data_IF_442127673826
#
_entry.id   IF_442127673826
#
_cell.length_a   1.000
_cell.length_b   1.000
_cell.length_c   1.000
_cell.angle_alpha   90.00
_cell.angle_beta   90.00
_cell.angle_gamma   90.00
#
_symmetry.space_group_name_H-M   'P 1'
#
loop_
_entity.id
_entity.type
_entity.pdbx_description
1 polymer ?
#
# COMPACT_ATOMS: atom_id res chain seq x y z
N UNK A 1 -6.89 27.18 6.89
CA UNK A 1 -6.17 27.43 8.45
C UNK A 1 -5.30 26.39 8.68
N UNK A 2 -3.90 26.79 8.69
CA UNK A 2 -2.48 25.62 8.99
C UNK A 2 -2.65 24.79 10.06
N UNK A 3 -2.31 23.68 9.90
CA UNK A 3 -2.10 22.88 10.69
C UNK A 3 -0.61 21.82 10.43
N UNK A 4 0.27 23.44 10.07
CA UNK A 4 1.83 23.12 9.93
C UNK A 4 2.16 22.73 11.72
N UNK A 5 1.70 20.93 12.00
CA UNK A 5 2.59 20.35 12.77
C UNK A 5 3.70 19.69 12.25
N UNK A 6 4.66 20.62 13.08
CA UNK A 6 6.39 19.99 12.61
C UNK A 6 6.41 18.70 13.24
N UNK A 7 6.43 17.53 11.90
CA UNK A 7 6.64 16.59 12.17
C UNK A 7 7.87 15.73 12.04
N UNK A 8 8.45 15.99 13.11
CA UNK A 8 10.06 15.67 12.99
C UNK A 8 9.85 13.99 12.47
N UNK A 9 10.90 13.33 12.04
CA UNK A 9 10.84 11.74 11.82
C UNK A 9 12.05 11.52 12.30
N UNK A 10 12.73 10.26 12.94
CA UNK A 10 13.81 9.54 12.50
C UNK A 10 13.90 8.68 11.07
N UNK A 11 15.30 8.36 10.35
CA UNK A 11 14.81 7.07 9.67
C UNK A 11 16.01 6.51 9.27
N UNK A 12 15.98 5.49 8.99
CA UNK A 12 17.03 4.76 8.46
C UNK A 12 17.76 5.38 6.75
N UNK A 13 18.56 6.05 7.05
CA UNK A 13 19.38 6.59 5.77
C UNK A 13 20.26 5.30 5.07
N UNK A 14 20.39 5.17 3.97
CA UNK A 14 20.75 3.87 2.72
C UNK A 14 20.99 5.14 1.76
N UNK A 15 21.81 6.10 2.23
CA UNK A 15 22.42 6.83 0.93
C UNK A 15 21.71 7.38 0.07
N UNK A 16 22.18 8.56 -0.64
CA UNK A 16 21.78 9.55 -1.33
C UNK A 16 21.06 11.07 -1.37
N UNK A 17 20.96 11.98 -1.91
CA UNK A 17 20.89 13.29 -2.17
C UNK A 17 19.87 13.69 -1.05
N UNK A 18 19.84 14.63 0.27
CA UNK A 18 18.68 15.24 1.06
C UNK A 18 18.64 16.47 -0.09
N UNK A 19 16.88 16.52 0.71
CA UNK A 19 16.58 17.45 -0.44
C UNK A 19 16.79 19.23 0.17
N UNK A 20 17.25 20.00 -0.52
CA UNK A 20 17.43 21.18 -0.02
C UNK A 20 16.35 22.22 -0.54
N UNK A 21 15.12 22.37 0.36
CA UNK A 21 13.74 23.48 -0.34
C UNK A 21 14.12 24.53 -0.89
N UNK A 22 13.77 25.55 -1.87
CA UNK A 22 13.52 26.90 -2.10
C UNK A 22 12.73 27.16 -0.98
N UNK A 23 12.20 29.06 -0.89
CA UNK A 23 11.29 29.41 -0.22
C UNK A 23 10.08 29.25 -0.87
N UNK A 24 9.41 28.93 -1.88
CA UNK A 24 8.33 28.42 -2.38
C UNK A 24 8.31 27.09 -2.27
N UNK A 25 8.54 26.04 -1.31
CA UNK A 25 8.23 24.89 -1.10
C UNK A 25 7.69 24.53 0.16
N UNK A 26 6.70 23.48 0.45
CA UNK A 26 6.50 23.52 1.88
C UNK A 26 7.11 22.50 1.95
N UNK A 27 7.74 22.16 3.35
CA UNK A 27 8.43 21.18 3.90
C UNK A 27 6.88 20.50 4.76
N UNK A 28 7.04 19.16 4.59
CA UNK A 28 6.30 18.01 5.18
C UNK A 28 6.64 17.26 6.31
N UNK A 29 8.03 17.03 6.22
CA UNK A 29 8.58 16.19 7.41
C UNK A 29 9.91 16.58 6.95
N UNK A 30 11.10 16.79 8.28
CA UNK A 30 12.71 16.94 8.95
C UNK A 30 12.73 15.46 9.35
N UNK A 31 14.39 15.15 8.78
CA UNK A 31 15.10 14.26 9.33
C UNK A 31 15.44 14.92 10.30
N UNK A 32 15.61 14.25 11.76
CA UNK A 32 15.88 15.18 13.23
C UNK A 32 17.03 14.19 13.47
N UNK A 33 16.90 12.56 13.57
CA UNK A 33 18.08 11.97 13.85
C UNK A 33 18.05 10.30 13.41
N UNK A 34 19.30 9.86 13.56
CA UNK A 34 19.10 7.89 13.21
C UNK A 34 18.77 7.19 13.99
N UNK A 35 18.28 6.41 13.45
CA UNK A 35 17.66 4.70 14.08
C UNK A 35 19.27 3.82 14.82
N UNK A 36 18.95 3.21 15.60
CA UNK A 36 19.79 2.29 16.22
C UNK A 36 20.44 1.11 15.09
N UNK A 37 19.70 0.83 14.05
CA UNK A 37 19.92 0.54 13.42
C UNK A 37 20.64 0.86 11.71
N UNK A 38 20.95 2.35 12.03
CA UNK A 38 21.62 3.16 10.94
C UNK A 38 22.98 2.40 10.76
N UNK A 39 23.01 1.91 9.54
CA UNK A 39 24.90 1.56 9.20
C UNK A 39 25.52 2.84 8.39
N UNK A 40 25.91 3.11 8.79
CA UNK A 40 26.99 4.38 8.25
C UNK A 40 28.23 3.89 7.38
N UNK A 41 27.77 4.63 6.24
CA UNK A 41 28.53 4.58 4.96
C UNK A 41 30.20 5.60 4.90
N UNK A 42 29.76 6.44 5.88
CA UNK A 42 30.53 7.49 6.56
C UNK A 42 31.07 7.45 7.68
N UNK A 43 31.73 8.53 8.36
CA UNK A 43 32.18 8.99 9.65
C UNK A 43 30.46 9.35 10.17
N UNK A 44 30.18 9.24 11.09
CA UNK A 44 28.82 9.50 11.71
C UNK A 44 28.53 10.98 11.92
N UNK A 45 29.76 12.15 12.24
CA UNK A 45 29.36 13.21 12.55
C UNK A 45 29.47 13.89 11.12
N UNK A 46 29.56 13.32 9.94
CA UNK A 46 29.75 13.63 8.38
C UNK A 46 28.08 13.35 8.16
N UNK A 47 27.74 12.32 8.60
CA UNK A 47 26.14 11.74 8.40
C UNK A 47 25.64 12.64 8.91
N UNK A 48 25.62 12.71 10.35
CA UNK A 48 24.92 13.76 10.78
C UNK A 48 24.59 15.04 10.22
N UNK A 49 25.88 15.79 10.00
CA UNK A 49 25.69 17.16 9.25
C UNK A 49 24.99 17.77 7.75
N UNK A 50 25.15 16.30 7.24
CA UNK A 50 24.52 16.35 5.90
C UNK A 50 22.71 16.35 5.99
N UNK A 51 22.60 15.03 7.19
CA UNK A 51 21.17 14.70 6.97
C UNK A 51 19.92 15.44 7.86
N UNK A 52 20.22 15.75 9.05
CA UNK A 52 19.92 16.25 10.55
C UNK A 52 19.19 17.66 10.25
N UNK A 53 18.07 17.98 10.35
CA UNK A 53 17.72 19.53 10.09
C UNK A 53 17.05 19.27 7.90
N UNK A 54 17.86 18.03 7.27
CA UNK A 54 16.93 18.16 5.91
C UNK A 54 15.48 18.06 5.77
N UNK A 55 14.99 18.40 4.86
CA UNK A 55 13.77 17.80 4.31
C UNK A 55 13.51 16.59 3.87
N UNK A 56 12.78 15.70 4.75
CA UNK A 56 12.42 14.33 4.54
C UNK A 56 11.36 14.25 3.60
N UNK A 57 10.24 14.80 3.32
CA UNK A 57 9.34 15.31 2.67
C UNK A 57 8.69 17.18 2.23
N UNK A 58 8.73 16.82 1.31
CA UNK A 58 8.25 17.69 0.41
C UNK A 58 7.11 18.62 -0.33
N UNK A 59 6.30 19.17 -0.30
CA UNK A 59 5.37 19.51 -1.44
C UNK A 59 5.58 21.09 -2.09
N UNK A 60 5.44 21.15 -3.63
CA UNK A 60 5.26 22.12 -4.60
C UNK A 60 3.87 22.58 -4.53
N UNK A 61 3.38 23.46 -4.98
CA UNK A 61 1.86 23.68 -5.99
C UNK A 61 2.32 24.29 -7.09
N UNK A 62 2.09 23.26 -8.19
CA UNK A 62 2.39 23.23 -9.76
C UNK A 62 1.16 23.37 -10.81
N UNK A 63 0.73 24.88 -10.80
CA UNK A 63 -0.79 24.99 -11.57
C UNK A 63 -1.69 24.42 -10.59
N UNK A 64 -2.60 23.64 -11.16
CA UNK A 64 -3.45 22.81 -10.66
C UNK A 64 -3.29 21.49 -10.50
N UNK A 65 -2.22 21.55 -10.29
CA UNK A 65 -1.74 19.97 -9.57
C UNK A 65 -0.38 20.19 -8.27
N UNK A 66 -0.10 19.27 -8.08
CA UNK A 66 0.94 19.31 -6.49
C UNK A 66 2.21 17.81 -6.99
N UNK A 67 3.20 18.66 -6.91
CA UNK A 67 4.37 17.81 -6.95
C UNK A 67 4.86 17.46 -5.57
N UNK A 68 5.05 16.56 -5.12
CA UNK A 68 5.54 15.77 -3.73
C UNK A 68 7.24 15.11 -4.15
N UNK A 69 7.63 15.17 -3.44
CA UNK A 69 9.16 14.82 -3.73
C UNK A 69 9.59 14.49 -1.97
N UNK A 70 10.03 13.01 -1.88
CA UNK A 70 10.67 12.00 -0.65
C UNK A 70 11.65 12.00 -0.42
N UNK A 71 12.56 12.02 0.33
CA UNK A 71 14.23 12.41 0.74
C UNK A 71 14.13 10.43 0.53
N UNK A 72 15.54 10.10 0.83
CA UNK A 72 16.08 9.04 0.88
C UNK A 72 15.11 8.01 1.69
N UNK A 73 14.70 6.51 1.13
CA UNK A 73 13.94 5.91 1.86
C UNK A 73 12.99 6.07 2.18
N UNK A 74 11.96 7.02 2.46
CA UNK A 74 10.74 7.62 3.09
C UNK A 74 10.15 6.66 3.09
N UNK A 75 9.96 5.80 1.35
CA UNK A 75 8.39 4.84 1.84
C UNK A 75 9.41 3.44 2.03
N UNK A 76 9.87 3.72 2.98
CA UNK A 76 10.46 1.92 3.80
C UNK A 76 9.68 1.55 4.53
N UNK A 77 9.28 -0.01 4.34
CA UNK A 77 7.56 -0.41 4.91
C UNK A 77 7.92 -0.40 6.35
N UNK A 78 9.35 -0.41 7.19
CA UNK A 78 9.27 -0.90 8.63
C UNK A 78 9.89 1.02 9.20
N UNK A 79 8.88 1.84 8.49
CA UNK A 79 9.01 3.24 9.17
C UNK A 79 7.84 3.63 9.23
N UNK A 80 7.34 3.50 10.02
CA UNK A 80 5.40 3.63 10.14
C UNK A 80 5.37 5.59 10.40
N UNK A 81 6.09 6.06 10.97
CA UNK A 81 6.06 7.50 10.93
C UNK A 81 5.89 8.19 9.16
N UNK A 82 6.83 7.75 8.66
CA UNK A 82 6.92 8.34 7.02
C UNK A 82 5.95 7.92 6.49
N UNK A 83 5.47 6.12 6.68
CA UNK A 83 4.34 6.07 5.79
C UNK A 83 3.04 6.49 6.34
N UNK A 84 2.70 7.38 7.35
CA UNK A 84 1.68 7.94 7.64
C UNK A 84 1.80 9.45 6.77
N UNK A 85 3.51 9.75 6.96
CA UNK A 85 3.44 11.09 5.71
C UNK A 85 2.82 10.80 4.34
N UNK A 86 3.10 9.80 3.86
CA UNK A 86 2.65 9.41 2.66
C UNK A 86 1.54 8.98 2.54
N UNK A 87 0.28 8.27 3.29
CA UNK A 87 -0.27 8.23 3.75
C UNK A 87 -1.77 9.47 3.26
N UNK A 88 -1.17 10.57 4.26
CA UNK A 88 -2.08 11.76 4.38
C UNK A 88 -2.03 12.50 2.75
N UNK A 89 -0.73 11.96 2.11
CA UNK A 89 -0.10 12.95 0.80
C UNK A 89 -1.68 12.08 -0.05
N UNK A 90 -1.24 11.03 -0.01
CA UNK A 90 -2.43 10.12 -0.92
C UNK A 90 -3.53 10.59 -1.01
N UNK A 91 -4.64 10.84 0.65
CA UNK A 91 -5.61 10.90 0.93
C UNK A 91 -6.21 12.15 0.18
N UNK A 92 -4.66 13.19 0.70
CA UNK A 92 -5.27 14.75 0.48
C UNK A 92 -5.26 14.90 -1.06
N UNK A 93 -4.29 14.45 -2.02
CA UNK A 93 -4.83 14.21 -3.09
C UNK A 93 -5.69 14.21 -3.96
N UNK A 94 -6.27 13.07 -3.22
CA UNK A 94 -7.83 12.22 -3.88
C UNK A 94 -8.89 13.76 -3.63
N UNK A 95 -8.73 14.41 -2.08
CA UNK A 95 -9.92 15.47 -2.15
C UNK A 95 -9.71 16.58 -2.96
N UNK A 96 -8.77 16.85 -3.76
CA UNK A 96 -8.81 17.80 -4.83
C UNK A 96 -8.88 17.49 -6.37
N UNK A 97 -8.98 16.04 -6.47
CA UNK A 97 -9.43 14.91 -7.52
C UNK A 97 -10.59 14.82 -7.52
N UNK A 98 -11.92 16.11 -8.14
CA UNK A 98 -12.98 16.20 -8.32
C UNK A 98 -13.80 15.15 -8.94
N UNK A 99 -13.58 13.75 -8.59
CA UNK A 99 -14.22 12.69 -9.22
C UNK A 99 -15.56 12.05 -8.30
N UNK A 100 -16.78 12.52 -9.28
CA UNK A 100 -17.86 12.28 -8.43
C UNK A 100 -18.46 11.16 -8.48
N UNK A 101 -17.47 10.34 -9.62
CA UNK A 101 -17.67 8.73 -9.38
C UNK A 101 -17.34 8.64 -8.06
N UNK A 102 -15.78 8.63 -7.57
CA UNK A 102 -15.38 8.21 -5.94
C UNK A 102 -15.92 8.78 -4.87
N UNK A 103 -16.61 10.02 -5.34
CA UNK A 103 -17.00 10.52 -4.11
C UNK A 103 -19.09 9.78 -3.73
N UNK A 104 -19.43 9.48 -4.88
CA UNK A 104 -20.61 8.27 -4.64
C UNK A 104 -20.45 7.08 -4.16
N UNK A 105 -19.49 6.67 -4.95
CA UNK A 105 -19.13 4.69 -4.30
C UNK A 105 -18.38 5.03 -2.77
N UNK A 106 -17.80 6.02 -2.49
CA UNK A 106 -17.18 6.23 -1.63
C UNK A 106 -17.95 7.13 -0.20
N UNK A 107 -19.03 7.22 0.28
CA UNK A 107 -19.43 8.03 1.11
C UNK A 107 -19.40 7.25 2.54
N UNK A 108 -18.07 7.25 3.24
CA UNK A 108 -17.45 6.84 4.50
C UNK A 108 -18.17 7.78 5.26
N UNK A 109 -18.59 8.55 5.54
CA UNK A 109 -19.79 8.56 6.67
C UNK A 109 -21.08 7.41 6.81
N UNK A 110 -21.33 6.21 5.65
CA UNK A 110 -22.11 5.41 5.41
C UNK A 110 -21.38 4.11 5.94
N UNK A 111 -20.16 4.12 6.78
CA UNK A 111 -19.12 3.02 7.62
C UNK A 111 -20.40 2.81 8.60
N UNK A 112 -21.35 1.65 8.44
CA UNK A 112 -22.22 1.28 9.01
C UNK A 112 -21.89 0.79 10.46
N UNK A 113 -22.30 1.30 11.49
CA UNK A 113 -21.77 1.40 13.14
C UNK A 113 -21.59 -0.12 13.53
N UNK A 114 -22.55 -1.09 12.57
CA UNK A 114 -22.63 -2.82 12.89
C UNK A 114 -22.17 -3.28 12.10
N UNK A 115 -22.17 -3.19 10.79
CA UNK A 115 -21.65 -4.25 9.63
C UNK A 115 -22.87 -4.72 9.00
N UNK A 116 -23.10 -5.51 8.06
CA UNK A 116 -23.79 -6.96 7.91
C UNK A 116 -23.59 -7.94 7.26
N UNK A 117 -24.35 -9.19 7.45
CA UNK A 117 -23.46 -10.29 6.79
C UNK A 117 -23.35 -10.75 5.47
N UNK A 118 -24.59 -9.51 4.67
CA UNK A 118 -24.77 -9.17 3.69
C UNK A 118 -23.61 -8.69 2.62
N UNK A 119 -23.02 -7.35 3.64
CA UNK A 119 -21.57 -6.81 2.83
C UNK A 119 -20.32 -8.19 3.14
N UNK A 120 -20.50 -8.59 4.15
CA UNK A 120 -19.31 -9.70 4.31
C UNK A 120 -19.66 -10.71 3.15
N UNK A 121 -20.61 -11.12 2.59
CA UNK A 121 -20.72 -12.47 1.69
C UNK A 121 -20.37 -11.93 0.07
N UNK A 122 -20.69 -10.72 0.30
CA UNK A 122 -20.37 -9.61 -0.85
C UNK A 122 -18.68 -9.51 -0.95
N UNK A 123 -18.28 -8.72 -0.10
CA UNK A 123 -16.65 -9.09 -0.23
C UNK A 123 -16.19 -10.07 -0.32
N UNK A 124 -16.77 -11.20 0.63
CA UNK A 124 -15.88 -12.78 0.40
C UNK A 124 -15.98 -12.83 -1.18
N UNK A 125 -17.07 -13.32 -2.15
CA UNK A 125 -17.43 -13.26 -3.31
C UNK A 125 -16.37 -12.40 -4.35
N UNK A 126 -15.95 -10.87 -4.07
CA UNK A 126 -14.32 -10.36 -4.38
C UNK A 126 -13.33 -11.06 -4.04
N UNK A 127 -13.25 -11.35 -2.93
CA UNK A 127 -11.83 -12.04 -2.49
C UNK A 127 -11.70 -13.21 -2.94
N UNK A 128 -12.69 -14.07 -3.70
CA UNK A 128 -12.63 -15.35 -4.02
C UNK A 128 -12.19 -15.39 -5.61
N UNK A 129 -12.71 -14.15 -6.26
CA UNK A 129 -12.38 -13.46 -7.38
C UNK A 129 -11.62 -13.15 -7.64
N UNK A 130 -10.65 -12.27 -6.46
CA UNK A 130 -9.51 -12.02 -6.61
C UNK A 130 -8.46 -12.88 -6.87
N UNK A 131 -8.86 -13.83 -6.10
CA UNK A 131 -8.18 -15.36 -5.82
C UNK A 131 -7.75 -15.97 -7.42
N UNK A 132 -8.77 -15.52 -7.66
CA UNK A 132 -8.67 -16.74 -9.36
C UNK A 132 -8.09 -15.47 -9.95
N UNK A 133 -7.96 -14.84 -10.12
CA UNK A 133 -7.60 -13.39 -11.17
C UNK A 133 -5.90 -14.07 -10.87
N UNK A 134 -5.64 -14.09 -9.20
CA UNK A 134 -4.41 -13.94 -9.22
C UNK A 134 -3.70 -15.71 -9.39
N UNK A 135 -3.80 -17.09 -9.20
CA UNK A 135 -3.83 -17.65 -9.92
C UNK A 135 -3.34 -17.47 -11.38
N UNK A 136 -4.63 -17.01 -12.34
CA UNK A 136 -4.57 -16.80 -13.45
C UNK A 136 -3.13 -16.34 -13.72
N UNK A 137 -3.32 -14.88 -13.13
CA UNK A 137 -1.70 -14.27 -13.20
C UNK A 137 -0.58 -14.67 -13.54
N UNK A 138 -0.21 -15.66 -12.29
CA UNK A 138 0.66 -16.48 -12.17
C UNK A 138 1.14 -17.43 -13.36
N UNK A 139 -0.18 -17.94 -13.97
CA UNK A 139 0.15 -19.25 -14.92
C UNK A 139 0.52 -17.80 -16.42
N UNK A 140 -0.11 -16.65 -16.19
CA UNK A 140 0.73 -16.23 -17.55
C UNK A 140 2.36 -15.58 -17.73
N UNK A 141 2.93 -15.69 -16.16
CA UNK A 141 3.97 -15.29 -15.63
C UNK A 141 5.18 -16.23 -16.57
N UNK A 142 4.79 -17.48 -16.81
CA UNK A 142 5.37 -18.54 -17.45
C UNK A 142 5.61 -18.50 -19.27
N UNK A 143 4.66 -17.60 -19.66
CA UNK A 143 4.37 -17.05 -21.18
C UNK A 143 5.93 -16.19 -20.96
N UNK A 144 6.21 -16.27 -22.28
CA UNK A 144 7.15 -15.14 -23.30
C UNK A 144 6.53 -14.08 -23.35
N UNK A 145 5.29 -13.88 -22.95
CA UNK A 145 4.69 -12.76 -24.03
C UNK A 145 5.20 -11.54 -23.14
N UNK A 146 5.34 -10.20 -24.27
CA UNK A 146 5.33 -8.68 -24.19
C UNK A 146 4.58 -7.78 -24.96
N UNK A 147 3.39 -6.94 -24.31
CA UNK A 147 2.49 -6.09 -24.73
C UNK A 147 3.19 -4.85 -25.14
N UNK A 148 3.38 -4.05 -26.32
CA UNK A 148 3.38 -2.52 -26.26
C UNK A 148 2.52 -1.87 -25.98
N UNK A 149 2.38 -1.21 -25.19
CA UNK A 149 1.02 -0.41 -24.64
C UNK A 149 1.53 1.59 -24.77
N UNK A 150 1.35 1.73 -25.90
CA UNK A 150 1.96 3.17 -26.41
C UNK A 150 4.10 3.14 -26.35
N UNK A 151 4.85 3.59 -25.78
CA UNK A 151 5.68 3.79 -25.56
C UNK A 151 6.69 2.67 -24.34
N UNK A 152 5.84 2.25 -24.02
CA UNK A 152 5.90 1.05 -22.44
C UNK A 152 5.76 -0.26 -23.12
N UNK A 153 6.74 -1.15 -22.37
CA UNK A 153 6.45 -2.55 -22.83
C UNK A 153 6.43 -2.78 -21.51
N UNK A 154 4.72 -4.13 -21.18
CA UNK A 154 4.14 -4.66 -20.30
C UNK A 154 4.62 -6.26 -20.61
N UNK A 155 5.15 -6.83 -18.90
CA UNK A 155 5.17 -7.88 -18.88
C UNK A 155 3.97 -8.42 -18.23
N UNK A 156 3.73 -9.92 -18.34
CA UNK A 156 2.72 -10.68 -17.33
C UNK A 156 2.77 -10.71 -15.83
N UNK A 157 4.29 -10.35 -15.23
CA UNK A 157 4.31 -10.36 -14.02
C UNK A 157 4.27 -8.80 -13.11
N UNK A 158 3.41 -8.12 -14.17
CA UNK A 158 3.27 -6.43 -13.47
C UNK A 158 1.79 -6.85 -13.12
N UNK A 159 1.12 -7.94 -13.93
CA UNK A 159 -0.49 -8.19 -14.08
C UNK A 159 -0.24 -8.44 -12.23
N UNK A 160 0.38 -9.62 -12.28
CA UNK A 160 0.37 -10.28 -10.26
C UNK A 160 0.67 -9.30 -9.46
N UNK A 161 1.53 -8.01 -9.64
CA UNK A 161 2.05 -7.33 -8.93
C UNK A 161 0.71 -7.04 -8.12
N UNK A 162 -0.12 -5.89 -9.40
CA UNK A 162 -1.37 -5.62 -9.04
C UNK A 162 -2.50 -6.26 -8.56
N UNK A 163 -2.49 -7.77 -8.82
CA UNK A 163 -3.60 -8.61 -8.33
C UNK A 163 -3.00 -8.69 -6.57
N UNK A 164 -2.12 -9.01 -6.85
CA UNK A 164 -1.13 -9.44 -5.19
C UNK A 164 -1.25 -8.00 -4.61
N UNK A 165 -1.42 -6.90 -4.89
CA UNK A 165 -1.21 -5.79 -3.74
C UNK A 165 -2.74 -5.92 -3.36
N UNK A 166 -3.67 -6.00 -4.07
CA UNK A 166 -5.42 -5.68 -3.88
C UNK A 166 -5.57 -7.55 -2.65
N UNK A 167 -5.48 -8.28 -3.30
CA UNK A 167 -5.51 -9.25 -2.68
C UNK A 167 -4.68 -10.02 -1.49
N UNK A 168 -3.63 -9.89 -0.73
CA UNK A 168 -2.99 -9.68 0.43
C UNK A 168 -3.52 -8.75 1.87
N UNK A 169 -4.23 -7.39 0.82
CA UNK A 169 -5.20 -5.98 1.52
C UNK A 169 -6.55 -7.38 2.11
N UNK A 170 -7.30 -7.50 0.69
CA UNK A 170 -8.35 -7.94 1.01
C UNK A 170 -8.33 -8.89 2.36
N UNK A 171 -7.36 -9.53 2.20
CA UNK A 171 -7.28 -10.89 2.78
C UNK A 171 -6.99 -10.10 4.46
N UNK A 172 -6.29 -9.07 4.71
CA UNK A 172 -6.45 -8.84 5.96
C UNK A 172 -7.34 -8.41 6.38
N UNK A 173 -8.09 -7.12 5.28
CA UNK A 173 -9.64 -7.20 6.11
C UNK A 173 -10.23 -8.11 6.44
N UNK A 174 -10.55 -9.26 5.73
CA UNK A 174 -11.28 -10.43 6.21
C UNK A 174 -11.46 -10.40 7.23
N UNK A 175 -9.92 -11.01 7.57
CA UNK A 175 -9.32 -11.91 8.32
C UNK A 175 -9.36 -11.17 9.73
N UNK A 176 -9.16 -9.45 9.63
CA UNK A 176 -9.61 -8.65 10.93
C UNK A 176 -10.87 -8.56 10.97
N UNK A 177 -11.65 -8.90 10.37
CA UNK A 177 -13.38 -8.40 10.51
C UNK A 177 -14.13 -7.37 10.20
N UNK A 178 -13.29 -6.61 9.18
CA UNK A 178 -13.47 -5.33 8.37
C UNK A 178 -14.18 -5.21 7.59
N UNK A 179 -14.08 -6.78 6.67
CA UNK A 179 -15.03 -7.04 5.29
C UNK A 179 -16.45 -6.91 5.99
N UNK A 180 -16.83 -6.74 6.78
CA UNK A 180 -18.47 -6.45 7.29
C UNK A 180 -19.22 -5.17 6.99
N UNK A 181 -18.14 -4.08 7.47
CA UNK A 181 -18.28 -2.67 7.37
C UNK A 181 -17.91 -2.29 5.90
N UNK A 182 -17.42 -2.51 5.21
CA UNK A 182 -17.44 -2.32 3.45
C UNK A 182 -19.21 -2.40 3.21
N UNK A 183 -19.22 -1.68 2.05
CA UNK A 183 -21.00 -1.22 1.24
C UNK A 183 -20.81 -2.69 0.47
N UNK A 184 -22.17 -3.78 0.47
CA UNK A 184 -22.37 -4.50 -0.58
C UNK A 184 -21.95 -4.10 -1.63
N UNK A 185 -22.28 -3.03 -2.12
CA UNK A 185 -22.33 -2.39 -3.54
C UNK A 185 -21.03 -2.15 -3.89
N UNK A 186 -20.23 -1.70 -2.98
CA UNK A 186 -18.68 -1.47 -3.15
C UNK A 186 -17.82 -2.71 -3.29
N UNK A 187 -18.31 -3.81 -2.63
CA UNK A 187 -17.72 -5.22 -3.05
C UNK A 187 -18.28 -6.13 -4.01
N UNK A 188 -19.37 -5.78 -4.75
CA UNK A 188 -20.17 -6.23 -5.81
C UNK A 188 -19.43 -4.87 -6.73
N UNK A 189 -19.39 -4.14 -7.27
CA UNK A 189 -18.15 -3.22 -8.02
C UNK A 189 -17.24 -3.95 -8.39
N UNK A 190 -16.31 -3.95 -7.32
CA UNK A 190 -15.19 -4.62 -7.16
C UNK A 190 -14.86 -5.93 -7.80
N UNK A 191 -15.94 -6.55 -7.58
CA UNK A 191 -16.31 -8.25 -8.10
C UNK A 191 -16.42 -8.19 -9.38
N UNK A 192 -17.08 -7.52 -9.94
CA UNK A 192 -17.74 -7.63 -11.45
C UNK A 192 -16.43 -6.45 -12.51
N UNK A 193 -15.45 -6.18 -11.60
CA UNK A 193 -14.66 -5.57 -12.14
C UNK A 193 -13.05 -6.20 -11.76
N UNK A 194 -13.61 -7.23 -11.27
CA UNK A 194 -12.28 -8.79 -10.98
C UNK A 194 -12.93 -9.60 -12.05
N UNK A 195 -14.22 -9.89 -12.46
CA UNK A 195 -14.53 -10.89 -13.39
C UNK A 195 -14.49 -10.27 -15.10
N UNK A 196 -14.49 -9.40 -15.13
CA UNK A 196 -14.22 -8.41 -16.14
C UNK A 196 -12.50 -8.92 -16.32
N UNK A 197 -11.54 -8.49 -15.53
CA UNK A 197 -9.83 -8.74 -15.59
C UNK A 197 -10.28 -10.02 -15.74
N UNK A 198 -10.59 -10.90 -15.36
CA UNK A 198 -10.65 -12.48 -15.22
C UNK A 198 -11.13 -13.09 -16.83
N UNK A 199 -11.96 -12.48 -17.20
CA UNK A 199 -12.41 -12.55 -18.75
C UNK A 199 -11.43 -12.18 -19.48
N UNK A 200 -10.76 -10.59 -19.62
CA UNK A 200 -9.35 -10.08 -20.61
C UNK A 200 -8.32 -11.27 -20.13
N UNK A 201 -7.96 -12.06 -19.21
CA UNK A 201 -6.83 -12.77 -18.93
C UNK A 201 -7.11 -14.28 -19.51
N UNK A 202 -8.57 -14.53 -19.43
CA UNK A 202 -9.06 -16.48 -20.36
C UNK A 202 -8.56 -15.60 -21.94
N UNK A 203 -9.01 -14.50 -22.18
CA UNK A 203 -8.54 -14.35 -24.13
C UNK A 203 -7.00 -13.59 -23.84
N UNK A 204 -6.50 -13.60 -23.26
CA UNK A 204 -5.15 -13.48 -23.80
C UNK A 204 -4.23 -14.70 -23.41
N UNK A 205 -4.95 -15.58 -22.83
CA UNK A 205 -4.26 -16.80 -23.11
C UNK A 205 -4.05 -17.67 -24.31
N UNK A 206 -5.31 -17.57 -24.92
CA UNK A 206 -5.46 -17.98 -26.30
C UNK A 206 -4.50 -17.18 -27.65
N UNK A 207 -4.36 -18.17 -28.23
CA UNK A 207 -3.09 -17.42 -29.05
C UNK A 207 -3.41 -16.06 -30.47
N UNK A 208 -5.01 -16.45 -30.27
CA UNK A 208 -5.69 -15.14 -30.92
C UNK A 208 -6.21 -14.32 -30.40
N UNK A 209 -5.74 -14.19 -28.79
CA UNK A 209 -6.41 -13.51 -27.80
C UNK A 209 -4.98 -12.45 -27.39
N UNK A 210 -4.07 -12.81 -27.86
CA UNK A 210 -2.79 -12.16 -27.54
C UNK A 210 -2.49 -10.71 -27.92
N UNK A 211 -3.78 -10.33 -28.32
CA UNK A 211 -3.52 -8.70 -29.04
C UNK A 211 -3.07 -7.70 -28.57
N UNK A 212 -2.34 -7.06 -28.61
CA UNK A 212 -2.33 -5.71 -28.00
C UNK A 212 -3.36 -4.62 -27.37
N UNK A 213 -4.47 -4.98 -28.24
CA UNK A 213 -5.93 -4.33 -28.06
C UNK A 213 -6.09 -5.18 -26.79
N UNK A 214 -6.46 -6.30 -26.40
CA UNK A 214 -6.70 -6.83 -25.19
C UNK A 214 -5.71 -6.45 -23.46
N UNK A 215 -4.58 -6.57 -24.37
CA UNK A 215 -3.45 -6.67 -23.04
C UNK A 215 -4.10 -4.77 -22.65
N UNK A 216 -4.20 -3.87 -23.43
CA UNK A 216 -4.99 -2.35 -23.05
C UNK A 216 -5.60 -2.86 -21.84
N UNK A 217 -6.98 -3.46 -22.49
CA UNK A 217 -7.97 -3.13 -21.97
C UNK A 217 -7.82 -3.99 -20.26
N UNK A 218 -7.11 -4.90 -20.44
CA UNK A 218 -6.71 -5.48 -19.11
C UNK A 218 -5.79 -4.94 -18.42
N UNK A 219 -5.11 -4.14 -18.66
CA UNK A 219 -3.95 -3.22 -17.68
C UNK A 219 -5.05 -1.83 -17.52
N UNK A 220 -6.37 -1.19 -18.48
CA UNK A 220 -6.76 -0.98 -17.64
C UNK A 220 -7.39 -0.90 -16.46
N UNK A 221 -8.47 -2.11 -16.82
CA UNK A 221 -8.61 -3.13 -15.88
C UNK A 221 -8.56 -3.30 -14.32
N UNK A 222 -6.98 -3.73 -14.87
CA UNK A 222 -6.14 -3.73 -13.46
C UNK A 222 -5.97 -2.50 -12.81
N UNK A 223 -5.71 -1.57 -13.73
CA UNK A 223 -5.32 0.09 -12.84
C UNK A 223 -6.55 0.32 -12.41
N UNK A 224 -7.74 0.41 -12.32
CA UNK A 224 -8.74 0.46 -12.15
C UNK A 224 -9.57 -0.10 -10.86
N UNK A 225 -9.70 -1.60 -10.90
CA UNK A 225 -9.62 -2.35 -9.69
C UNK A 225 -8.67 -1.92 -8.71
N UNK A 226 -7.07 -1.70 -9.23
CA UNK A 226 -6.10 -1.52 -8.11
C UNK A 226 -6.31 -0.08 -7.36
N UNK A 227 -7.11 1.07 -8.47
CA UNK A 227 -6.84 2.26 -7.95
C UNK A 227 -8.46 2.23 -6.62
N UNK A 228 -9.35 1.88 -7.20
CA UNK A 228 -10.59 1.64 -6.28
C UNK A 228 -10.53 1.20 -4.92
N UNK A 229 -9.70 0.04 -5.34
CA UNK A 229 -9.69 -0.94 -4.09
C UNK A 229 -8.70 -0.17 -2.99
N UNK A 230 -7.50 0.21 -3.30
CA UNK A 230 -6.77 0.77 -2.74
C UNK A 230 -6.97 2.18 -2.49
N UNK A 231 -7.51 2.89 -3.04
CA UNK A 231 -8.31 4.20 -2.20
C UNK A 231 -9.37 4.30 -1.06
N UNK A 232 -10.24 3.01 -1.32
CA UNK A 232 -11.16 2.38 0.12
C UNK A 232 -9.94 1.90 1.31
N UNK A 233 -8.91 1.39 1.14
CA UNK A 233 -8.28 0.57 1.80
C UNK A 233 -7.40 1.70 2.38
N UNK A 234 -6.80 2.82 1.90
CA UNK A 234 -6.02 4.02 2.33
C UNK A 234 -7.10 5.21 3.47
N UNK A 235 -8.36 5.16 2.69
CA UNK A 235 -9.17 5.64 3.41
C UNK A 235 -9.08 5.16 4.75
N UNK A 236 -9.81 3.51 4.52
CA UNK A 236 -10.17 3.25 5.96
C UNK A 236 -8.73 3.15 6.89
N UNK A 237 -7.73 3.38 6.53
CA UNK A 237 -6.67 3.20 7.19
C UNK A 237 -6.17 4.50 7.86
N UNK A 238 -6.43 5.47 7.12
CA UNK A 238 -6.20 6.78 7.34
C UNK A 238 -6.80 7.26 8.91
N UNK A 239 -8.57 6.72 8.70
CA UNK A 239 -9.43 7.10 9.52
C UNK A 239 -9.09 6.13 10.91
N UNK A 240 -8.46 5.12 10.87
CA UNK A 240 -7.77 4.38 12.01
C UNK A 240 -8.64 3.50 12.30
N UNK A 241 -9.28 2.84 11.15
CA UNK A 241 -10.63 1.80 10.79
C UNK A 241 -9.91 0.58 10.77
N UNK A 242 -8.59 0.17 9.99
CA UNK A 242 -7.84 -0.72 10.71
C UNK A 242 -7.01 -1.14 11.27
N UNK A 243 -6.36 -0.28 12.17
CA UNK A 243 -5.63 -0.04 13.29
C UNK A 243 -5.82 -1.10 14.52
N UNK A 244 -4.76 -2.29 14.40
CA UNK A 244 -5.03 -3.36 15.34
C UNK A 244 -4.13 -2.63 16.69
N UNK A 245 -3.52 -1.80 16.51
CA UNK A 245 -2.48 -1.69 17.41
C UNK A 245 -2.98 -1.06 18.96
N UNK A 246 -4.26 -0.51 18.87
CA UNK A 246 -4.79 -0.29 20.21
C UNK A 246 -6.50 -1.07 20.64
N UNK A 247 -6.23 -2.43 20.37
CA UNK A 247 -7.13 -3.63 21.18
C UNK A 247 -6.46 -4.42 21.03
N UNK A 248 -4.85 -5.33 21.09
CA UNK A 248 -4.56 -6.05 22.00
C UNK A 248 -3.67 -5.24 23.21
N UNK A 249 -3.72 -5.74 24.79
CA UNK A 249 -2.57 -5.52 25.26
C UNK A 249 -1.34 -6.02 25.14
N UNK A 250 -0.66 -5.57 25.47
CA UNK A 250 1.06 -6.09 25.13
C UNK A 250 0.54 -7.67 25.88
N UNK A 251 0.94 -9.05 25.48
CA UNK A 251 1.31 -9.55 25.94
C UNK A 251 2.85 -9.69 25.98
N UNK A 252 3.31 -9.67 26.94
CA UNK A 252 4.47 -9.68 27.50
C UNK A 252 4.82 -11.44 27.13
N UNK A 253 5.78 -11.63 26.28
CA UNK A 253 6.64 -12.49 26.18
C UNK A 253 7.75 -12.68 27.00
N UNK A 254 7.58 -13.52 28.05
CA UNK A 254 7.96 -13.75 28.73
C UNK A 254 8.62 -14.82 28.46
N UNK A 255 10.50 -14.10 28.12
CA UNK A 255 11.30 -15.45 27.63
C UNK A 255 11.87 -16.56 29.13
N UNK A 256 11.27 -17.97 28.69
CA UNK A 256 11.70 -18.98 29.66
C UNK A 256 12.99 -19.06 28.87
N UNK A 257 13.92 -19.20 29.94
CA UNK A 257 15.37 -19.45 30.08
C UNK A 257 14.98 -21.09 30.12
N UNK A 258 16.11 -21.26 28.85
CA UNK A 258 16.63 -22.94 29.14
C UNK A 258 16.99 -23.20 30.22
N UNK A 259 16.65 -24.08 30.67
CA UNK A 259 17.05 -25.18 31.81
C UNK A 259 18.19 -25.71 31.04
N UNK A 260 19.31 -25.76 31.63
CA UNK A 260 20.36 -27.15 31.30
C UNK A 260 20.15 -28.73 31.75
N UNK A 261 20.28 -29.29 30.82
CA UNK A 261 19.87 -30.44 31.01
C UNK A 261 20.76 -30.91 31.82
N UNK A 262 20.57 -31.91 32.63
CA UNK A 262 21.69 -33.18 34.13
C UNK A 262 22.58 -33.94 33.12
N UNK A 263 23.59 -33.74 33.95
CA UNK A 263 24.81 -34.76 33.76
C UNK A 263 24.61 -35.84 35.34
N UNK A 264 24.28 -36.54 35.43
CA UNK A 264 23.69 -38.13 35.95
C UNK A 264 25.81 -38.81 35.98
N UNK A 265 25.97 -39.33 37.14
CA UNK A 265 26.25 -40.07 37.76
C UNK A 265 25.85 -41.62 38.34
N UNK A 266 25.69 -42.79 37.05
CA UNK A 266 25.63 -44.28 38.33
C UNK A 266 26.57 -44.64 38.34
N UNK A 267 26.60 -44.99 39.71
CA UNK A 267 27.92 -45.81 40.44
C UNK A 267 26.98 -46.97 40.09
N UNK A 268 28.22 -48.09 39.99
CA UNK A 268 28.13 -49.35 39.64
C UNK A 268 27.70 -50.50 38.74
#
# INVERSE_FOLDING_TARGET
MADSADHSLTAPLYGGPTLLPSEDVEVLATYDDFTAATEFLVDETIARSMIVGAAAAVRKQLGSGELYLFGPHFEHPLFPEANRVLLQVIVKARRHMDDAHARRIFDFSAVQDQGTAASRNAFRRFLSSVSTCRIMAFALERTAYRWRIGKKVYDPEKISVMVNAVFTRAQQLDASGYSRYIPESVSCAWHEATENVIDLLRRLKHPEGTSDHTAHELFDGLRTLSATFLTAYFQYQYHGILDQERRTPCMTITCTSRQLQHSTPCRL
#
